data_IF_346467495279
#
_entry.id   IF_346467495279
#
_cell.length_a   1.000
_cell.length_b   1.000
_cell.length_c   1.000
_cell.angle_alpha   90.00
_cell.angle_beta   90.00
_cell.angle_gamma   90.00
#
_symmetry.space_group_name_H-M   'P 1'
#
loop_
_entity.id
_entity.type
_entity.pdbx_description
1 polymer ?
#
# COMPACT_ATOMS: atom_id res chain seq x y z
N UNK A 1 31.35 17.52 6.81
CA UNK A 1 30.43 17.26 7.61
C UNK A 1 29.45 16.92 6.56
N UNK A 2 29.27 16.30 5.19
CA UNK A 2 27.62 16.34 4.49
C UNK A 2 26.72 16.20 5.07
N UNK A 3 25.75 16.96 5.34
CA UNK A 3 24.61 16.42 5.88
C UNK A 3 23.89 16.34 4.93
N UNK A 4 23.87 14.86 4.41
CA UNK A 4 22.90 13.98 3.94
C UNK A 4 21.43 13.43 4.67
N UNK A 5 20.29 14.79 4.47
CA UNK A 5 19.12 14.50 4.85
C UNK A 5 18.59 13.58 3.97
N UNK A 6 17.55 12.74 4.36
CA UNK A 6 16.65 11.84 4.09
C UNK A 6 15.64 12.55 2.47
N UNK A 7 16.01 12.11 1.58
CA UNK A 7 15.76 12.50 0.37
C UNK A 7 14.18 11.59 0.15
N UNK A 8 12.97 12.21 0.25
CA UNK A 8 11.92 11.89 -0.08
C UNK A 8 12.33 11.94 -1.69
N UNK A 9 10.93 11.53 -2.77
CA UNK A 9 11.55 12.39 -3.89
C UNK A 9 10.84 14.13 -4.05
N UNK A 10 10.34 14.43 -2.85
CA UNK A 10 9.60 15.50 -2.61
C UNK A 10 10.46 16.86 -1.99
N UNK A 11 11.91 16.95 -2.54
CA UNK A 11 12.16 17.69 -1.72
C UNK A 11 12.83 19.10 -2.71
N UNK A 12 11.52 20.42 -2.65
CA UNK A 12 12.04 21.57 -2.82
C UNK A 12 10.97 22.79 -3.37
N UNK A 13 10.51 23.89 -2.75
CA UNK A 13 11.19 25.25 -3.05
C UNK A 13 11.37 26.04 -1.72
N UNK A 14 12.30 25.56 -0.98
CA UNK A 14 12.10 26.31 0.47
C UNK A 14 13.70 26.92 0.19
N UNK A 15 14.58 27.24 -0.80
CA UNK A 15 15.74 28.24 -0.70
C UNK A 15 15.55 30.10 -0.87
N UNK A 16 13.63 30.24 -0.40
CA UNK A 16 13.09 31.60 -0.65
C UNK A 16 12.37 32.10 0.07
N UNK A 17 12.12 31.61 1.29
CA UNK A 17 11.44 32.20 2.68
C UNK A 17 12.41 32.85 3.46
N UNK A 18 12.96 33.81 3.12
CA UNK A 18 13.80 34.96 4.16
C UNK A 18 12.55 35.61 4.66
N UNK A 19 12.07 35.80 5.82
CA UNK A 19 11.43 36.92 6.65
C UNK A 19 10.46 38.37 6.61
N UNK A 20 9.73 37.81 6.64
CA UNK A 20 8.97 38.63 7.48
C UNK A 20 7.77 38.53 8.41
N UNK A 21 7.93 38.23 9.85
CA UNK A 21 6.89 38.58 10.78
C UNK A 21 7.19 38.12 12.06
N UNK A 22 7.74 38.68 12.69
CA UNK A 22 7.98 38.33 14.43
C UNK A 22 6.54 38.64 15.36
N UNK A 23 6.21 37.77 16.00
CA UNK A 23 5.44 37.60 17.39
C UNK A 23 3.90 36.71 16.70
N UNK A 24 3.82 36.38 17.07
CA UNK A 24 2.73 35.11 17.33
C UNK A 24 2.67 34.03 18.47
N UNK A 25 1.98 34.44 19.66
CA UNK A 25 1.63 33.55 20.80
C UNK A 25 1.78 32.41 20.44
N UNK A 26 2.23 31.02 21.68
CA UNK A 26 2.10 29.85 21.11
C UNK A 26 0.66 29.45 21.77
N UNK A 27 -0.19 29.23 21.04
CA UNK A 27 -1.65 28.26 21.30
C UNK A 27 -1.18 27.39 21.02
N UNK A 28 -1.76 26.65 22.18
CA UNK A 28 -1.79 25.04 22.28
C UNK A 28 -2.44 24.82 21.30
N UNK A 29 -2.14 23.76 20.83
CA UNK A 29 -2.57 22.44 19.73
C UNK A 29 -3.55 22.47 20.07
N UNK A 30 -4.58 22.28 19.04
CA UNK A 30 -6.11 21.46 19.65
C UNK A 30 -6.19 20.03 19.84
N UNK A 31 -6.36 19.64 21.07
CA UNK A 31 -7.42 18.65 21.21
C UNK A 31 -7.90 18.06 20.82
N UNK A 32 -7.30 16.45 19.95
CA UNK A 32 -7.90 15.86 19.16
C UNK A 32 -9.97 16.23 18.82
N UNK A 33 -9.85 15.91 18.00
CA UNK A 33 -11.40 15.10 17.57
C UNK A 33 -10.46 14.07 17.07
N UNK A 34 -10.26 12.73 17.90
CA UNK A 34 -10.47 11.63 17.01
C UNK A 34 -11.47 11.90 16.21
N UNK A 35 -11.70 11.47 14.94
CA UNK A 35 -12.54 10.57 13.99
C UNK A 35 -13.07 9.55 14.41
N UNK A 36 -14.05 9.74 15.34
CA UNK A 36 -14.43 8.54 16.38
C UNK A 36 -15.38 8.71 14.81
N UNK A 37 -15.01 7.25 14.22
CA UNK A 37 -16.56 6.65 12.93
C UNK A 37 -18.09 6.60 13.70
N UNK A 38 -18.70 6.74 12.70
CA UNK A 38 -20.24 6.48 13.70
C UNK A 38 -20.18 5.50 14.29
N UNK A 39 -20.82 5.40 15.54
CA UNK A 39 -21.12 3.76 16.20
C UNK A 39 -21.98 3.24 15.44
N UNK A 40 -21.51 2.42 14.77
CA UNK A 40 -22.25 1.04 14.27
C UNK A 40 -22.42 0.29 15.64
N UNK A 41 -23.41 -0.17 16.04
CA UNK A 41 -24.41 -0.82 16.69
C UNK A 41 -23.25 -2.38 17.42
N UNK A 42 -22.73 -1.97 19.03
CA UNK A 42 -21.37 -2.70 19.77
C UNK A 42 -21.98 -4.30 19.35
N UNK A 43 -23.71 -4.63 19.19
CA UNK A 43 -24.11 -6.50 19.10
C UNK A 43 -23.99 -6.56 17.73
N UNK A 44 -23.52 -6.35 16.48
CA UNK A 44 -23.72 -6.36 14.93
C UNK A 44 -22.41 -7.43 14.30
N UNK A 45 -21.37 -7.16 14.76
CA UNK A 45 -19.95 -7.69 13.82
C UNK A 45 -19.27 -8.67 15.07
N UNK A 46 -19.15 -9.78 15.37
CA UNK A 46 -17.87 -10.35 15.55
C UNK A 46 -16.62 -9.60 14.38
N UNK A 47 -16.56 -8.53 14.62
CA UNK A 47 -14.92 -8.07 13.58
C UNK A 47 -14.28 -8.93 14.13
N UNK A 48 -13.55 -9.79 12.76
CA UNK A 48 -13.04 -10.47 12.48
C UNK A 48 -11.47 -9.85 12.90
N UNK A 49 -10.61 -9.15 13.34
CA UNK A 49 -9.52 -8.38 13.48
C UNK A 49 -8.17 -9.30 12.79
N UNK A 50 -8.05 -9.83 12.38
CA UNK A 50 -7.31 -10.82 11.48
C UNK A 50 -7.58 -10.34 9.93
N UNK A 51 -6.95 -9.15 9.73
CA UNK A 51 -7.00 -8.87 8.10
C UNK A 51 -7.07 -10.23 7.26
N UNK A 52 -6.12 -11.03 7.41
CA UNK A 52 -5.48 -11.78 6.20
C UNK A 52 -6.98 -12.90 6.29
N UNK A 53 -7.94 -13.12 7.51
CA UNK A 53 -9.09 -14.20 7.45
C UNK A 53 -9.94 -13.48 6.97
N UNK A 54 -9.69 -11.95 6.73
CA UNK A 54 -10.77 -10.97 6.36
C UNK A 54 -10.88 -11.09 4.84
N UNK A 55 -9.76 -10.70 4.03
CA UNK A 55 -9.40 -11.11 3.14
C UNK A 55 -9.52 -12.56 2.23
N UNK A 56 -9.03 -13.63 2.84
CA UNK A 56 -9.59 -14.65 2.25
C UNK A 56 -10.53 -14.97 2.35
N UNK A 57 -11.68 -14.28 3.31
CA UNK A 57 -13.76 -14.60 3.05
C UNK A 57 -13.79 -14.39 1.72
N UNK A 58 -13.21 -13.26 1.05
CA UNK A 58 -12.81 -12.76 -0.15
C UNK A 58 -12.73 -14.15 -1.31
N UNK A 59 -11.74 -14.59 -1.23
CA UNK A 59 -11.09 -15.52 -2.29
C UNK A 59 -12.37 -16.62 -2.33
N UNK A 60 -13.37 -16.68 -1.61
CA UNK A 60 -14.47 -17.81 -1.64
C UNK A 60 -15.60 -17.86 -3.16
N UNK A 61 -15.33 -18.36 -3.93
CA UNK A 61 -16.23 -18.76 -5.29
C UNK A 61 -17.94 -18.30 -4.65
N UNK A 62 -18.19 -18.20 -3.55
CA UNK A 62 -19.68 -17.75 -3.27
C UNK A 62 -19.88 -16.40 -3.11
N UNK A 63 -18.58 -15.62 -3.31
CA UNK A 63 -18.40 -14.39 -3.31
C UNK A 63 -19.45 -13.90 -4.60
N UNK A 64 -20.92 -12.76 -4.21
CA UNK A 64 -21.96 -12.38 -4.84
C UNK A 64 -21.24 -11.48 -6.08
N UNK A 65 -20.46 -10.78 -5.99
CA UNK A 65 -19.53 -10.40 -7.20
C UNK A 65 -18.63 -10.83 -7.91
N UNK A 66 -18.48 -11.74 -7.90
CA UNK A 66 -17.06 -11.95 -8.96
C UNK A 66 -17.24 -11.74 -10.03
N UNK A 67 -16.43 -10.78 -10.48
CA UNK A 67 -16.00 -9.89 -12.05
C UNK A 67 -15.67 -11.33 -12.91
N UNK A 68 -15.96 -11.45 -14.06
CA UNK A 68 -15.02 -12.46 -14.97
C UNK A 68 -13.68 -11.52 -15.25
N UNK A 69 -12.60 -12.02 -14.49
CA UNK A 69 -11.21 -11.06 -15.00
C UNK A 69 -11.11 -11.09 -16.28
N UNK A 70 -10.91 -10.30 -17.29
CA UNK A 70 -11.09 -9.94 -18.50
C UNK A 70 -9.61 -9.34 -19.01
N UNK A 71 -8.85 -9.15 -20.03
CA UNK A 71 -7.72 -8.41 -20.31
C UNK A 71 -8.29 -7.20 -21.00
N UNK A 72 -7.80 -6.02 -20.72
CA UNK A 72 -8.12 -4.40 -21.48
C UNK A 72 -6.62 -4.79 -22.37
N UNK A 73 -6.62 -4.94 -23.72
CA UNK A 73 -5.63 -5.05 -24.82
C UNK A 73 -4.93 -3.69 -25.11
N UNK A 74 -6.27 -2.65 -24.91
CA UNK A 74 -5.77 -0.85 -24.77
C UNK A 74 -4.70 -0.77 -23.78
N UNK A 75 -4.89 -1.20 -22.53
CA UNK A 75 -4.29 -0.63 -21.23
C UNK A 75 -2.70 -1.05 -21.27
N UNK A 76 -2.12 -2.20 -21.97
CA UNK A 76 -0.70 -2.54 -21.77
C UNK A 76 0.25 -2.38 -23.04
N UNK A 77 1.36 -2.25 -22.71
CA UNK A 77 2.60 -1.77 -23.66
C UNK A 77 2.75 -3.13 -24.76
N UNK A 78 2.72 -3.24 -25.29
CA UNK A 78 3.57 -4.99 -26.11
C UNK A 78 5.09 -4.54 -26.36
N UNK A 79 5.70 -5.44 -25.69
CA UNK A 79 7.37 -5.31 -25.74
C UNK A 79 7.28 -6.67 -26.58
N UNK A 80 8.24 -6.82 -28.00
CA UNK A 80 8.77 -7.32 -28.59
C UNK A 80 9.91 -8.33 -28.19
N UNK A 81 10.34 -7.45 -26.75
CA UNK A 81 11.82 -8.45 -25.77
C UNK A 81 11.02 -8.90 -25.02
N UNK A 82 9.49 -9.06 -24.76
CA UNK A 82 9.20 -9.71 -23.51
C UNK A 82 8.19 -10.58 -23.63
N UNK A 83 7.54 -11.13 -22.84
CA UNK A 83 6.46 -12.15 -22.41
C UNK A 83 5.43 -10.87 -22.98
N UNK A 84 4.46 -11.32 -24.03
CA UNK A 84 3.63 -10.74 -23.97
C UNK A 84 2.66 -10.62 -22.92
N UNK A 85 1.77 -9.55 -22.85
CA UNK A 85 0.91 -8.66 -22.32
C UNK A 85 -0.35 -10.43 -21.60
N UNK A 86 -0.59 -10.53 -23.03
CA UNK A 86 -1.38 -12.03 -23.16
C UNK A 86 -0.82 -13.25 -22.86
N UNK A 87 0.00 -13.28 -22.49
CA UNK A 87 0.81 -14.69 -21.69
C UNK A 87 0.60 -14.13 -20.56
N UNK A 88 1.15 -13.45 -20.04
CA UNK A 88 1.21 -12.53 -18.75
C UNK A 88 -0.24 -13.11 -17.68
N UNK A 89 -0.99 -12.57 -18.72
CA UNK A 89 -2.83 -12.03 -18.15
C UNK A 89 -3.20 -13.41 -18.41
N UNK A 90 -2.88 -15.00 -18.90
CA UNK A 90 -3.31 -15.99 -18.90
C UNK A 90 -2.46 -16.53 -17.93
N UNK A 91 -1.00 -16.55 -17.72
CA UNK A 91 -0.67 -16.97 -16.51
C UNK A 91 -0.90 -16.55 -15.55
N UNK A 92 -1.31 -15.44 -15.12
CA UNK A 92 -2.10 -14.87 -13.66
C UNK A 92 -3.30 -15.27 -13.52
N UNK A 93 -4.16 -15.20 -14.62
CA UNK A 93 -5.75 -16.40 -14.39
C UNK A 93 -5.93 -17.47 -13.93
N UNK A 94 -4.89 -18.29 -14.52
CA UNK A 94 -4.55 -19.74 -14.14
C UNK A 94 -4.23 -19.73 -12.91
N UNK A 95 -2.88 -19.27 -12.07
CA UNK A 95 -2.72 -19.02 -11.06
C UNK A 95 -3.69 -18.50 -10.29
N UNK A 96 -4.41 -17.47 -10.33
CA UNK A 96 -5.99 -17.33 -9.17
C UNK A 96 -7.11 -18.51 -9.57
N UNK A 97 -6.83 -19.37 -10.60
CA UNK A 97 -7.62 -20.77 -10.92
C UNK A 97 -7.35 -21.71 -10.20
N UNK A 98 -5.63 -21.86 -9.66
CA UNK A 98 -5.07 -22.82 -8.83
C UNK A 98 -5.53 -22.71 -7.33
N UNK A 99 -5.69 -21.26 -7.56
CA UNK A 99 -5.56 -20.90 -5.75
C UNK A 99 -6.72 -21.54 -5.18
N UNK A 100 -7.66 -20.55 -5.62
CA UNK A 100 -9.06 -20.60 -5.47
C UNK A 100 -9.42 -22.03 -5.40
N UNK A 101 -9.12 -23.07 -6.78
CA UNK A 101 -9.61 -24.44 -6.62
C UNK A 101 -9.04 -25.64 -5.38
N UNK A 102 -8.07 -24.78 -4.91
CA UNK A 102 -7.65 -25.56 -3.96
C UNK A 102 -7.54 -24.79 -2.43
N UNK A 103 -7.93 -23.84 -2.20
CA UNK A 103 -8.81 -23.03 -1.08
C UNK A 103 -9.58 -24.20 -0.77
N UNK A 104 -10.78 -24.46 -1.23
CA UNK A 104 -12.17 -25.53 -1.26
C UNK A 104 -11.34 -26.99 -0.77
N UNK A 105 -10.26 -27.56 -0.98
CA UNK A 105 -9.76 -28.61 -0.99
C UNK A 105 -8.75 -28.76 0.89
N UNK A 106 -8.86 -27.77 1.21
CA UNK A 106 -7.90 -27.47 2.72
C UNK A 106 -8.54 -27.22 3.96
N UNK A 107 -8.59 -27.89 4.23
CA UNK A 107 -9.14 -28.08 6.20
C UNK A 107 -8.49 -26.77 6.66
N UNK A 108 -6.93 -26.54 6.96
CA UNK A 108 -6.15 -25.57 7.09
C UNK A 108 -6.42 -24.58 6.53
N UNK A 109 -7.42 -24.00 6.83
CA UNK A 109 -7.01 -22.14 5.96
C UNK A 109 -6.10 -21.15 6.84
N UNK A 110 -5.63 -21.76 7.96
CA UNK A 110 -4.94 -20.66 9.20
C UNK A 110 -3.30 -19.85 8.38
N UNK A 111 -2.83 -21.07 7.53
CA UNK A 111 -1.67 -20.52 7.10
C UNK A 111 -1.89 -19.89 5.55
N UNK A 112 -3.19 -19.66 5.09
CA UNK A 112 -3.15 -18.57 4.07
C UNK A 112 -3.62 -17.48 5.03
N UNK A 113 -3.87 -17.13 5.84
CA UNK A 113 -4.23 -16.42 6.36
C UNK A 113 -2.68 -15.64 6.52
N UNK A 114 -1.95 -16.31 7.04
CA UNK A 114 -0.90 -15.77 7.55
C UNK A 114 0.15 -15.56 6.18
N UNK A 115 -0.02 -16.29 5.05
CA UNK A 115 0.62 -15.99 3.93
C UNK A 115 -0.01 -14.53 3.48
N UNK A 116 -1.14 -14.41 3.40
CA UNK A 116 -1.81 -13.00 2.59
C UNK A 116 -1.29 -11.54 3.97
N UNK A 117 -1.23 -12.19 5.11
CA UNK A 117 0.10 -11.22 5.94
C UNK A 117 1.40 -10.57 5.70
N UNK A 118 1.70 -11.39 5.12
CA UNK A 118 3.45 -11.71 5.08
C UNK A 118 3.39 -11.19 3.41
N UNK A 119 2.13 -11.12 2.64
CA UNK A 119 2.46 -10.62 1.16
C UNK A 119 1.58 -8.86 1.49
N UNK A 120 0.83 -8.52 2.74
CA UNK A 120 0.71 -7.16 2.67
C UNK A 120 1.61 -6.58 3.94
N UNK A 121 2.65 -7.02 4.49
CA UNK A 121 4.07 -6.36 4.96
C UNK A 121 4.86 -5.82 3.83
N UNK A 122 5.19 -7.57 3.08
CA UNK A 122 5.79 -6.73 1.88
C UNK A 122 5.55 -5.65 0.88
N UNK A 123 4.30 -5.89 0.62
CA UNK A 123 3.65 -4.51 0.15
C UNK A 123 4.16 -3.38 0.82
N UNK A 124 3.89 -3.01 2.24
CA UNK A 124 4.56 -1.97 2.97
C UNK A 124 5.88 -1.77 2.44
N UNK A 125 6.67 -2.69 2.99
CA UNK A 125 8.38 -3.11 2.71
C UNK A 125 8.49 -2.33 1.39
N UNK A 126 8.18 -3.16 0.65
CA UNK A 126 8.78 -1.94 -0.48
C UNK A 126 8.25 -0.81 -1.15
N UNK A 127 6.76 0.01 -0.48
CA UNK A 127 6.47 1.12 -0.99
C UNK A 127 7.41 1.59 -0.22
N UNK A 128 7.66 1.24 1.02
CA UNK A 128 9.01 1.98 1.83
C UNK A 128 10.19 2.35 1.20
N UNK A 129 10.43 1.15 0.95
CA UNK A 129 11.83 1.32 0.15
C UNK A 129 11.97 2.27 -1.20
N UNK A 130 11.02 2.52 -2.33
CA UNK A 130 10.98 3.41 -2.83
C UNK A 130 11.29 4.16 -2.79
N UNK A 131 10.83 4.95 -1.54
CA UNK A 131 10.77 6.22 -1.04
C UNK A 131 12.01 6.10 -0.07
N UNK A 132 12.91 5.93 -0.34
CA UNK A 132 13.55 5.39 1.13
C UNK A 132 13.54 5.86 2.45
N UNK A 133 12.06 4.98 2.89
CA UNK A 133 12.16 5.59 4.46
C UNK A 133 11.51 3.99 4.79
N UNK A 134 11.84 4.36 6.53
CA UNK A 134 11.44 2.79 6.86
C UNK A 134 12.64 2.51 7.77
N UNK A 135 12.52 0.91 7.66
CA UNK A 135 13.65 0.75 8.12
C UNK A 135 14.15 -1.01 7.11
N UNK A 136 14.73 -1.92 7.79
CA UNK A 136 14.77 -3.08 7.26
C UNK A 136 13.76 -4.10 6.88
N UNK A 137 13.95 -5.38 6.08
CA UNK A 137 12.43 -6.25 6.01
C UNK A 137 12.17 -7.13 7.05
N UNK A 138 13.39 -7.47 7.96
CA UNK A 138 12.40 -8.15 9.32
C UNK A 138 11.95 -7.12 10.22
N UNK A 139 12.28 -6.22 10.54
CA UNK A 139 11.29 -5.32 11.45
C UNK A 139 10.14 -4.81 11.13
N UNK A 140 10.22 -4.68 9.19
CA UNK A 140 9.56 -4.02 8.61
C UNK A 140 8.04 -5.00 8.43
N UNK A 141 8.07 -6.40 8.46
CA UNK A 141 7.17 -7.55 8.82
C UNK A 141 6.81 -7.89 10.12
N UNK A 142 8.25 -7.93 11.00
CA UNK A 142 7.32 -7.98 12.13
C UNK A 142 6.45 -6.81 12.87
N UNK A 143 6.58 -5.45 12.72
CA UNK A 143 5.89 -4.18 13.01
C UNK A 143 4.49 -4.61 11.78
N UNK A 144 3.92 -5.23 10.54
CA UNK A 144 3.33 -5.19 10.02
C UNK A 144 2.13 -5.84 10.06
N UNK A 145 2.90 -7.16 10.16
CA UNK A 145 2.38 -8.47 11.01
C UNK A 145 1.32 -8.03 12.45
N UNK A 146 1.92 -7.43 13.09
CA UNK A 146 1.47 -6.78 14.82
C UNK A 146 0.08 -6.35 14.04
N UNK A 147 0.31 -4.77 13.66
CA UNK A 147 -0.98 -4.54 12.77
C UNK A 147 -2.23 -5.44 11.98
N UNK A 148 -1.69 -6.38 11.17
CA UNK A 148 -2.85 -6.95 10.22
C UNK A 148 -3.48 -7.83 11.15
N UNK A 149 -2.61 -8.41 12.00
CA UNK A 149 -3.21 -9.23 13.17
C UNK A 149 -4.43 -8.62 13.82
N UNK A 150 -4.27 -7.38 14.36
CA UNK A 150 -5.27 -7.32 15.07
C UNK A 150 -5.15 -7.42 16.39
N UNK A 151 -4.04 -8.51 17.00
CA UNK A 151 -4.01 -8.61 18.73
C UNK A 151 -3.32 -7.92 19.27
N UNK A 152 -2.31 -6.94 18.77
CA UNK A 152 -1.65 -6.45 20.02
C UNK A 152 -0.82 -5.53 18.41
N UNK A 153 -1.57 -4.05 19.02
CA UNK A 153 -1.11 -2.45 18.32
C UNK A 153 0.46 -2.19 18.62
N UNK A 154 1.37 -2.07 17.94
CA UNK A 154 2.30 -1.73 18.25
C UNK A 154 2.13 -0.13 18.79
N UNK A 155 2.91 -0.19 20.35
CA UNK A 155 3.14 1.20 20.90
C UNK A 155 3.32 2.52 19.58
N UNK A 156 3.00 3.62 19.86
CA UNK A 156 3.05 5.01 19.43
C UNK A 156 4.60 5.43 19.17
N UNK A 157 5.28 4.99 20.77
CA UNK A 157 7.09 5.11 20.62
C UNK A 157 7.29 3.93 20.99
N UNK A 158 8.70 4.21 20.87
CA UNK A 158 9.67 2.91 21.31
C UNK A 158 10.89 3.80 22.18
N UNK A 159 11.37 2.97 23.53
CA UNK A 159 12.86 3.57 23.95
C UNK A 159 13.98 2.80 23.35
N UNK A 160 14.98 3.60 23.35
CA UNK A 160 16.42 3.35 23.42
C UNK A 160 16.52 1.87 24.01
N UNK A 161 15.89 1.43 24.80
CA UNK A 161 16.34 -0.19 24.75
C UNK A 161 15.53 -1.11 24.09
N UNK A 162 14.61 -0.45 23.25
CA UNK A 162 13.40 -1.73 22.80
C UNK A 162 13.70 -2.31 22.07
N UNK A 163 14.11 -3.75 21.58
CA UNK A 163 14.65 -4.27 20.49
C UNK A 163 14.44 -3.83 19.18
N UNK A 164 13.61 -3.18 18.92
CA UNK A 164 12.96 -2.80 17.45
C UNK A 164 13.67 -1.42 17.77
N UNK A 165 14.23 -0.71 18.77
CA UNK A 165 14.77 0.70 18.50
C UNK A 165 16.35 0.37 17.80
N UNK A 166 16.68 -0.97 18.28
CA UNK A 166 18.26 -1.23 18.29
C UNK A 166 18.63 -1.72 16.74
N UNK A 167 17.53 -2.37 16.27
CA UNK A 167 17.22 -3.15 14.63
C UNK A 167 16.92 -1.70 13.72
N UNK A 168 16.44 -0.87 14.08
CA UNK A 168 16.42 0.55 13.46
C UNK A 168 17.34 1.38 13.15
N UNK A 169 17.94 1.42 14.68
CA UNK A 169 19.43 1.77 14.68
C UNK A 169 20.39 1.48 13.67
N UNK A 170 20.76 0.12 13.97
CA UNK A 170 21.57 -0.67 13.16
C UNK A 170 21.23 -0.37 11.58
N UNK A 171 20.27 -1.01 11.18
CA UNK A 171 19.67 -0.37 9.75
C UNK A 171 19.63 1.05 9.53
N UNK A 172 20.10 2.12 10.25
CA UNK A 172 20.30 3.50 9.57
C UNK A 172 21.38 3.62 9.48
N UNK A 173 22.35 3.16 10.56
CA UNK A 173 23.51 3.43 10.58
C UNK A 173 24.24 2.76 9.29
N UNK A 174 24.08 1.38 9.14
CA UNK A 174 24.55 0.64 7.62
C UNK A 174 24.09 0.95 6.32
N UNK A 175 23.50 1.66 6.37
CA UNK A 175 22.96 2.43 4.70
C UNK A 175 23.17 3.61 4.96
N UNK A 176 24.10 4.03 5.31
CA UNK A 176 24.58 5.50 5.73
C UNK A 176 23.13 6.62 5.95
N UNK A 177 22.13 6.43 6.48
CA UNK A 177 21.29 7.18 7.06
C UNK A 177 21.17 7.76 8.08
N UNK A 178 20.74 8.93 8.09
CA UNK A 178 20.34 9.54 9.52
C UNK A 178 19.52 8.75 10.68
N UNK A 179 20.44 8.70 12.23
CA UNK A 179 20.31 7.73 13.20
C UNK A 179 19.98 8.45 14.46
N UNK A 180 19.77 9.96 14.50
CA UNK A 180 19.67 10.26 15.72
C UNK A 180 18.29 9.53 16.08
N UNK A 181 18.33 9.66 17.37
CA UNK A 181 16.63 9.15 18.20
C UNK A 181 15.29 9.58 17.35
N UNK A 182 15.05 10.95 16.97
CA UNK A 182 14.14 11.50 16.11
C UNK A 182 14.40 10.87 14.98
N UNK A 183 15.26 10.55 13.89
CA UNK A 183 15.20 9.91 13.15
C UNK A 183 14.91 8.44 13.06
N UNK A 184 15.53 7.47 14.15
CA UNK A 184 14.87 6.02 14.36
C UNK A 184 13.21 5.68 14.83
N UNK A 185 13.03 7.00 15.51
CA UNK A 185 11.34 6.89 16.16
C UNK A 185 10.88 7.43 14.96
N UNK A 186 11.14 8.21 13.72
CA UNK A 186 10.41 8.68 12.37
C UNK A 186 10.65 7.03 11.47
N UNK A 187 11.55 6.78 11.74
CA UNK A 187 11.07 5.43 10.59
C UNK A 187 10.90 4.18 11.25
N UNK A 188 10.46 4.47 13.08
CA UNK A 188 9.45 3.69 13.33
C UNK A 188 7.86 3.39 12.77
N UNK A 189 7.47 4.94 13.07
CA UNK A 189 6.49 5.53 13.08
C UNK A 189 6.12 5.30 11.26
N UNK A 190 7.00 5.55 9.97
CA UNK A 190 7.07 5.34 8.78
C UNK A 190 6.74 4.09 8.35
N UNK A 191 6.29 3.06 9.37
CA UNK A 191 6.45 1.43 9.17
C UNK A 191 4.83 1.11 9.52
N UNK A 192 4.97 1.67 11.10
CA UNK A 192 3.80 1.41 11.52
C UNK A 192 2.43 2.21 11.20
N UNK A 193 2.66 3.46 10.79
CA UNK A 193 1.84 4.26 9.98
C UNK A 193 1.09 4.04 8.75
N UNK A 194 1.99 3.00 7.71
CA UNK A 194 2.02 2.68 6.60
C UNK A 194 1.22 1.30 6.72
N UNK A 195 1.37 1.07 7.23
CA UNK A 195 0.37 -0.79 7.90
C UNK A 195 -0.98 -0.56 8.77
N UNK A 196 -0.99 0.93 8.82
CA UNK A 196 -2.55 1.16 9.80
C UNK A 196 -3.33 1.79 8.62
N UNK A 197 -2.60 2.91 7.61
CA UNK A 197 -2.95 3.47 6.41
C UNK A 197 -3.64 2.54 5.51
N UNK A 198 -2.85 1.11 5.36
CA UNK A 198 -3.11 0.22 4.25
C UNK A 198 -4.34 -0.90 5.11
N UNK A 199 -4.20 -0.95 6.38
CA UNK A 199 -4.99 -1.86 7.07
C UNK A 199 -6.86 -0.89 7.23
N UNK A 200 -6.59 0.12 7.07
CA UNK A 200 -7.81 1.11 7.13
C UNK A 200 -8.56 1.07 5.88
N UNK A 201 -7.80 1.55 4.91
CA UNK A 201 -8.30 1.63 3.36
C UNK A 201 -8.54 -0.26 2.97
N UNK A 202 -8.17 -0.77 2.81
CA UNK A 202 -8.70 -2.37 2.71
C UNK A 202 -10.28 -2.65 3.40
N UNK A 203 -9.63 -2.25 4.67
CA UNK A 203 -11.02 -2.54 5.68
C UNK A 203 -12.63 -1.73 4.78
N UNK A 204 -12.44 -0.23 4.65
CA UNK A 204 -13.10 0.26 4.20
C UNK A 204 -13.83 0.17 3.13
N UNK A 205 -13.15 -0.03 2.47
CA UNK A 205 -13.16 -0.64 0.74
C UNK A 205 -13.63 -2.45 0.34
N UNK A 206 -12.59 -3.12 0.65
CA UNK A 206 -12.51 -4.22 0.70
C UNK A 206 -13.62 -4.92 1.91
N UNK A 207 -13.47 -4.56 2.84
CA UNK A 207 -14.62 -5.75 3.60
C UNK A 207 -15.69 -4.95 4.24
N UNK A 208 -15.96 -3.62 4.50
CA UNK A 208 -16.63 -2.80 4.48
C UNK A 208 -17.67 -2.58 3.64
N UNK A 209 -17.13 -3.37 2.30
CA UNK A 209 -17.70 -2.97 1.20
C UNK A 209 -18.21 -1.51 0.60
N UNK A 210 -17.41 -0.02 1.00
CA UNK A 210 -17.21 0.85 0.66
C UNK A 210 -16.67 1.38 -0.96
N UNK A 211 -17.19 2.83 -1.47
CA UNK A 211 -16.70 3.01 -2.55
C UNK A 211 -15.54 3.51 -2.37
N UNK A 212 -14.23 3.47 -3.30
CA UNK A 212 -13.39 4.69 -2.82
C UNK A 212 -13.54 5.74 -3.16
N UNK A 213 -13.63 6.68 -2.09
CA UNK A 213 -13.81 8.31 -2.31
C UNK A 213 -12.60 8.95 -1.86
N UNK A 214 -12.93 10.85 -2.39
CA UNK A 214 -12.04 11.26 -1.47
C UNK A 214 -11.75 11.59 -0.05
N UNK A 215 -12.38 10.87 0.31
CA UNK A 215 -12.78 11.05 2.38
C UNK A 215 -11.92 9.82 3.01
N UNK A 216 -11.89 8.65 2.22
CA UNK A 216 -11.27 7.39 2.43
C UNK A 216 -9.50 7.60 2.07
N UNK A 217 -9.32 8.15 1.11
CA UNK A 217 -7.92 8.53 0.71
C UNK A 217 -7.50 9.62 1.75
N UNK A 218 -8.25 10.76 1.92
CA UNK A 218 -7.86 11.80 2.77
C UNK A 218 -7.37 11.39 4.42
N UNK A 219 -8.25 9.96 4.96
CA UNK A 219 -8.10 9.96 5.89
C UNK A 219 -6.86 8.71 6.02
N UNK A 220 -7.02 7.83 5.16
CA UNK A 220 -5.89 6.83 5.29
C UNK A 220 -3.95 7.63 4.56
N UNK A 221 -4.28 8.52 4.28
CA UNK A 221 -3.35 9.76 4.30
C UNK A 221 -2.83 9.93 5.21
N UNK A 222 -4.05 10.38 6.01
CA UNK A 222 -4.00 11.02 7.37
C UNK A 222 -3.11 9.89 8.06
N UNK A 223 -3.78 8.71 8.52
CA UNK A 223 -2.89 7.53 9.20
C UNK A 223 -1.49 7.48 8.54
N UNK A 224 -1.23 7.44 7.01
CA UNK A 224 -0.05 7.20 6.48
C UNK A 224 0.91 8.20 7.52
N UNK A 225 0.60 9.21 7.49
CA UNK A 225 1.63 11.07 7.62
C UNK A 225 1.42 11.06 9.53
N UNK A 226 0.91 10.38 9.93
CA UNK A 226 0.23 10.97 11.48
C UNK A 226 1.81 10.98 12.16
N UNK A 227 2.12 11.89 12.70
CA UNK A 227 3.42 12.16 13.65
C UNK A 227 4.99 12.04 12.75
N UNK A 228 4.30 12.05 11.60
CA UNK A 228 5.91 12.61 10.25
C UNK A 228 5.97 13.51 9.71
N UNK A 229 7.18 13.88 10.54
CA UNK A 229 7.52 15.51 9.99
C UNK A 229 8.37 15.61 8.62
N UNK A 230 7.92 16.08 7.82
CA UNK A 230 8.50 16.66 6.50
C UNK A 230 9.52 17.69 6.74
N UNK A 231 9.81 18.96 7.92
CA UNK A 231 10.76 19.24 7.98
C UNK A 231 10.75 20.25 9.54
N UNK A 232 11.47 20.93 10.21
CA UNK A 232 11.27 21.90 10.95
C UNK A 232 9.96 22.58 10.99
N UNK A 233 9.91 22.84 9.33
CA UNK A 233 8.69 24.03 9.24
C UNK A 233 7.55 23.40 8.69
N UNK A 234 7.44 22.38 8.60
CA UNK A 234 6.33 21.98 8.14
C UNK A 234 5.82 20.27 8.96
N UNK A 235 5.31 20.56 10.17
CA UNK A 235 4.70 19.78 11.28
C UNK A 235 3.61 18.46 10.73
N UNK A 236 3.46 17.51 10.33
CA UNK A 236 2.33 16.36 10.45
C UNK A 236 0.70 17.12 10.18
N UNK A 237 0.53 17.88 11.47
CA UNK A 237 -0.11 18.23 11.76
C UNK A 237 -1.22 19.66 10.62
N UNK A 238 -0.28 19.82 10.11
CA UNK A 238 -0.26 21.47 8.97
C UNK A 238 -1.03 20.64 7.29
N UNK A 239 -0.51 19.13 7.39
CA UNK A 239 -0.39 18.91 5.84
C UNK A 239 -1.07 17.13 6.00
N UNK A 240 -1.18 16.26 6.93
CA UNK A 240 -1.46 14.87 7.14
C UNK A 240 -3.28 15.16 6.86
N UNK A 241 -3.34 14.11 6.05
CA UNK A 241 -4.81 14.18 5.38
C UNK A 241 -5.44 15.26 4.96
N UNK A 242 -4.52 16.18 4.46
CA UNK A 242 -5.02 17.50 3.84
C UNK A 242 -4.90 17.62 1.96
N UNK A 243 -5.61 18.10 1.25
CA UNK A 243 -4.81 18.46 0.18
C UNK A 243 -4.01 19.64 0.45
N UNK A 244 -2.84 19.58 -0.56
CA UNK A 244 -1.96 20.79 -0.34
C UNK A 244 -2.11 22.17 -0.56
N UNK A 245 -1.92 23.21 -0.20
CA UNK A 245 -2.35 24.87 -0.57
C UNK A 245 -1.40 24.93 -1.52
N UNK A 246 -0.31 24.46 -2.13
CA UNK A 246 0.77 25.38 -2.30
C UNK A 246 1.36 24.21 -3.90
N UNK A 247 2.33 25.25 -4.93
CA UNK A 247 2.59 23.85 -5.33
C UNK A 247 3.81 23.05 -5.35
N UNK A 248 3.98 21.62 -6.15
CA UNK A 248 4.86 21.10 -5.36
C UNK A 248 5.45 20.44 -6.51
N UNK A 249 6.57 20.09 -6.82
CA UNK A 249 8.06 19.35 -7.90
C UNK A 249 8.83 18.32 -7.26
N UNK A 250 9.01 17.68 -8.44
CA UNK A 250 9.90 15.99 -8.27
C UNK A 250 10.86 16.32 -9.16
N UNK A 251 12.35 16.64 -8.74
CA UNK A 251 13.04 16.96 -9.45
C UNK A 251 12.97 18.04 -10.67
N UNK A 252 12.78 17.66 -11.43
CA UNK A 252 12.33 19.06 -13.04
C UNK A 252 10.86 19.24 -13.08
N UNK A 253 10.36 17.50 -12.82
CA UNK A 253 8.74 17.74 -12.84
C UNK A 253 8.21 18.76 -12.13
N UNK A 254 7.09 19.65 -12.54
CA UNK A 254 6.41 20.19 -11.57
C UNK A 254 4.73 19.80 -12.27
N UNK A 255 4.18 19.53 -10.78
CA UNK A 255 3.17 19.36 -10.91
C UNK A 255 1.49 19.98 -10.77
N UNK A 256 0.93 19.74 -10.80
CA UNK A 256 -1.11 20.44 -11.82
C UNK A 256 -0.84 21.35 -10.09
N UNK A 257 -1.26 22.56 -10.50
CA UNK A 257 -1.05 23.50 -9.37
C UNK A 257 -2.36 23.59 -8.60
N UNK A 258 -1.94 23.94 -7.10
CA UNK A 258 -2.80 23.29 -5.75
C UNK A 258 -3.93 23.40 -6.42
N UNK A 259 -4.56 25.21 -6.83
CA UNK A 259 -5.57 25.28 -7.27
C UNK A 259 -6.87 24.29 -7.88
N UNK A 260 -6.33 23.68 -8.66
CA UNK A 260 -6.74 22.42 -9.68
C UNK A 260 -6.89 21.11 -9.04
N UNK A 261 -6.45 20.93 -7.83
CA UNK A 261 -6.34 19.62 -6.87
C UNK A 261 -7.36 19.19 -6.72
N UNK A 262 -8.30 19.82 -6.09
CA UNK A 262 -10.08 19.45 -5.60
C UNK A 262 -10.93 19.18 -6.57
N UNK A 263 -10.25 19.70 -7.73
CA UNK A 263 -11.54 19.51 -9.10
C UNK A 263 -10.76 18.32 -9.65
N UNK A 264 -9.61 18.05 -9.86
CA UNK A 264 -8.97 16.55 -10.32
C UNK A 264 -9.43 15.73 -9.26
N UNK A 265 -8.95 15.69 -7.93
CA UNK A 265 -9.52 14.70 -7.27
C UNK A 265 -11.16 14.13 -7.27
N UNK A 266 -11.88 15.37 -7.29
CA UNK A 266 -13.15 14.38 -7.98
C UNK A 266 -13.48 14.24 -9.27
N UNK A 267 -13.11 14.39 -10.25
CA UNK A 267 -13.14 13.73 -11.53
C UNK A 267 -12.42 12.52 -11.06
N UNK A 268 -11.46 12.25 -11.17
CA UNK A 268 -10.70 11.07 -11.14
C UNK A 268 -11.67 9.77 -10.51
N UNK A 269 -12.31 10.47 -8.92
CA UNK A 269 -13.64 9.48 -8.08
C UNK A 269 -14.66 9.50 -9.10
N UNK A 270 -14.96 10.92 -10.04
CA UNK A 270 -16.08 10.43 -10.70
C UNK A 270 -16.08 9.27 -11.57
N UNK A 271 -14.81 9.23 -12.75
CA UNK A 271 -13.90 8.12 -13.70
C UNK A 271 -14.29 7.27 -13.18
N UNK A 272 -13.36 6.90 -11.49
CA UNK A 272 -13.31 5.51 -10.53
C UNK A 272 -14.84 5.18 -10.56
N UNK A 273 -15.49 5.50 -10.35
CA UNK A 273 -17.70 5.12 -10.24
C UNK A 273 -18.11 4.73 -12.04
N UNK A 274 -17.46 5.56 -12.62
CA UNK A 274 -18.32 5.53 -14.11
C UNK A 274 -17.40 3.94 -14.83
N UNK A 275 -15.94 3.73 -14.77
CA UNK A 275 -15.47 2.73 -15.52
C UNK A 275 -15.68 1.21 -14.23
N UNK A 276 -16.12 1.07 -13.14
CA UNK A 276 -16.89 0.34 -12.09
C UNK A 276 -18.26 -0.04 -12.96
N UNK A 277 -18.88 1.25 -12.84
CA UNK A 277 -20.25 1.01 -13.38
C UNK A 277 -20.22 0.25 -14.65
N UNK A 278 -19.45 0.29 -15.65
CA UNK A 278 -19.26 0.11 -16.88
C UNK A 278 -18.95 -1.47 -17.13
N UNK A 279 -17.75 -1.48 -16.10
CA UNK A 279 -17.64 -3.29 -15.56
C UNK A 279 -18.60 -4.07 -15.28
N UNK A 280 -19.41 -3.33 -13.99
CA UNK A 280 -20.54 -3.81 -13.81
C UNK A 280 -21.53 -4.38 -14.62
N UNK A 281 -21.95 -3.78 -15.61
CA UNK A 281 -22.74 -4.08 -16.59
C UNK A 281 -22.36 -4.73 -17.57
N UNK A 282 -21.03 -4.62 -17.73
CA UNK A 282 -20.31 -5.98 -18.62
C UNK A 282 -20.15 -7.21 -18.27
N UNK A 283 -20.05 -7.31 -17.09
CA UNK A 283 -20.16 -8.53 -16.19
C UNK A 283 -18.50 -8.65 -15.68
N UNK A 284 -17.61 -7.88 -16.26
CA UNK A 284 -15.91 -8.23 -16.68
C UNK A 284 -14.93 -7.02 -16.43
N UNK A 285 -14.16 -7.10 -15.73
CA UNK A 285 -13.15 -6.18 -15.25
C UNK A 285 -11.31 -6.94 -15.56
N UNK A 286 -10.90 -6.04 -15.69
CA UNK A 286 -9.20 -5.82 -15.65
C UNK A 286 -8.89 -5.44 -14.49
N UNK A 287 -8.80 -6.05 -13.34
CA UNK A 287 -8.47 -5.37 -11.91
C UNK A 287 -7.08 -4.40 -12.37
N UNK A 288 -6.22 -5.19 -12.74
CA UNK A 288 -4.97 -4.79 -13.31
C UNK A 288 -5.04 -3.67 -14.25
N UNK A 289 -5.55 -3.55 -15.41
CA UNK A 289 -5.62 -2.00 -15.66
C UNK A 289 -5.97 -0.84 -14.83
N UNK A 290 -7.46 -1.26 -14.42
CA UNK A 290 -8.63 -0.49 -13.38
C UNK A 290 -7.64 0.08 -12.63
N UNK A 291 -6.69 -0.73 -11.63
CA UNK A 291 -5.40 -0.46 -10.87
C UNK A 291 -4.39 0.77 -10.59
N UNK A 292 -3.92 0.31 -11.93
CA UNK A 292 -2.83 0.94 -12.55
C UNK A 292 -3.36 2.17 -13.14
N UNK A 293 -4.54 2.15 -13.79
CA UNK A 293 -4.93 3.52 -14.03
C UNK A 293 -5.27 4.60 -13.10
N UNK A 294 -5.88 4.46 -12.44
CA UNK A 294 -6.07 5.10 -11.15
C UNK A 294 -4.44 5.50 -10.03
N UNK A 295 -4.10 4.24 -10.06
CA UNK A 295 -2.64 4.73 -9.59
C UNK A 295 -1.81 5.65 -10.10
N UNK A 296 -1.97 5.43 -11.65
CA UNK A 296 -1.28 6.25 -12.32
C UNK A 296 -1.86 7.92 -11.72
N UNK A 297 -2.78 8.24 -12.33
CA UNK A 297 -4.13 9.06 -12.39
C UNK A 297 -3.92 9.84 -11.08
N UNK A 298 -3.82 9.20 -9.94
CA UNK A 298 -3.73 9.85 -8.55
C UNK A 298 -2.23 10.71 -8.35
N UNK A 299 -0.92 9.70 -8.40
CA UNK A 299 0.35 9.89 -8.44
C UNK A 299 0.60 11.21 -9.56
N UNK A 300 -0.28 11.64 -10.35
CA UNK A 300 0.50 13.15 -11.36
C UNK A 300 -0.54 13.97 -10.77
N UNK A 301 -1.60 14.01 -9.97
CA UNK A 301 -2.48 14.60 -9.15
C UNK A 301 -1.90 15.45 -8.27
N UNK A 302 -1.03 14.38 -7.34
CA UNK A 302 -0.36 14.80 -6.39
C UNK A 302 -0.77 15.68 -5.62
N UNK A 303 -2.10 15.18 -4.34
CA UNK A 303 -2.63 15.90 -4.09
C UNK A 303 -2.41 16.60 -2.67
N UNK A 304 -1.49 15.83 -2.27
CA UNK A 304 -0.83 15.67 -0.51
C UNK A 304 0.69 16.53 -0.53
N UNK A 305 1.07 17.17 0.17
CA UNK A 305 2.56 17.87 0.62
C UNK A 305 3.63 16.49 0.27
N UNK A 306 3.18 15.37 0.80
CA UNK A 306 4.13 14.45 0.67
C UNK A 306 3.30 12.70 0.56
N UNK A 307 4.00 11.74 1.01
CA UNK A 307 3.57 10.63 1.18
C UNK A 307 2.04 9.96 0.00
N UNK A 308 2.33 11.03 -0.79
CA UNK A 308 1.84 10.49 -2.30
C UNK A 308 2.08 9.53 -3.17
N UNK A 309 3.10 8.79 -3.16
CA UNK A 309 3.75 7.99 -3.87
C UNK A 309 2.96 6.53 -2.86
N UNK A 310 3.27 6.69 -1.16
CA UNK A 310 2.92 5.55 -0.93
C UNK A 310 1.17 4.98 -0.94
N UNK A 311 0.43 6.38 -0.63
CA UNK A 311 -0.47 6.64 -1.23
C UNK A 311 -1.35 6.14 -2.09
N UNK A 312 -0.79 6.67 -3.78
CA UNK A 312 -0.92 5.97 -4.97
C UNK A 312 -0.91 4.42 -4.97
N UNK A 313 0.09 3.45 -4.52
CA UNK A 313 -0.05 2.28 -4.29
C UNK A 313 -0.66 1.43 -3.62
N UNK A 314 -1.12 2.52 -2.17
CA UNK A 314 -2.27 1.68 -1.47
C UNK A 314 -3.77 1.59 -2.16
N UNK A 315 -3.92 2.91 -3.10
CA UNK A 315 -4.90 2.60 -3.86
C UNK A 315 -5.05 1.55 -5.16
N UNK A 316 -3.25 2.00 -5.75
CA UNK A 316 -3.60 0.53 -5.98
C UNK A 316 -3.73 -1.32 -5.84
N UNK A 317 -3.03 -1.53 -4.63
CA UNK A 317 -3.38 -2.65 -3.88
C UNK A 317 -5.03 -2.96 -3.20
N UNK A 318 -5.52 -1.84 -2.71
CA UNK A 318 -7.09 -1.84 -2.39
C UNK A 318 -7.86 -2.16 -3.84
N UNK A 319 -7.53 -1.67 -5.16
CA UNK A 319 -8.36 -2.06 -6.24
C UNK A 319 -8.10 -2.84 -6.10
N UNK A 320 -6.76 -4.03 -6.37
CA UNK A 320 -6.85 -4.91 -6.57
C UNK A 320 -7.46 -6.17 -5.80
N UNK A 321 -7.55 -5.76 -4.16
CA UNK A 321 -7.97 -6.60 -3.83
C UNK A 321 -9.68 -6.47 -3.84
N UNK A 322 -10.01 -5.57 -3.58
CA UNK A 322 -11.88 -5.86 -4.21
C UNK A 322 -12.05 -5.91 -5.36
N UNK A 323 -11.31 -5.47 -6.64
CA UNK A 323 -11.88 -6.04 -7.82
C UNK A 323 -11.35 -7.62 -8.27
N UNK A 324 -10.55 -7.95 -7.57
CA UNK A 324 -9.75 -9.32 -7.40
C UNK A 324 -10.03 -10.27 -6.78
N UNK A 325 -11.16 -9.62 -6.01
CA UNK A 325 -11.41 -10.84 -5.38
C UNK A 325 -10.79 -11.27 -4.35
N UNK A 326 -10.08 -10.41 -3.83
CA UNK A 326 -9.28 -10.55 -2.38
C UNK A 326 -7.59 -11.18 -2.96
N UNK A 327 -6.94 -11.02 -4.37
CA UNK A 327 -5.92 -11.67 -4.90
C UNK A 327 -5.80 -10.33 -5.69
N UNK A 328 -4.33 -10.40 -6.99
CA UNK A 328 -3.49 -10.40 -6.43
C UNK A 328 -3.24 -9.23 -5.14
N UNK A 329 -1.93 -9.25 -4.23
CA UNK A 329 -1.27 -8.45 -3.59
C UNK A 329 -0.20 -7.96 -3.91
N UNK A 330 0.03 -6.94 -4.62
CA UNK A 330 1.30 -6.55 -5.26
C UNK A 330 2.12 -6.02 -4.92
N UNK A 331 3.63 -6.09 -4.39
CA UNK A 331 4.95 -5.73 -3.42
C UNK A 331 5.59 -5.32 -4.80
N UNK A 332 5.71 -4.03 -4.59
CA UNK A 332 6.75 -3.37 -6.07
C UNK A 332 7.75 -2.57 -4.37
N UNK A 333 9.12 -2.81 -5.15
CA UNK A 333 10.22 -2.24 -4.54
C UNK A 333 10.67 -2.95 -4.17
N UNK A 334 10.52 -4.33 -3.66
CA UNK A 334 11.24 -5.20 -2.95
C UNK A 334 13.28 -5.07 -3.15
N UNK A 335 13.36 -5.46 -4.47
CA UNK A 335 14.78 -4.64 -4.73
C UNK A 335 15.48 -3.70 -5.13
N UNK A 336 16.65 -3.68 -5.22
CA UNK A 336 17.29 -2.61 -5.88
C UNK A 336 16.99 -2.54 -7.69
N UNK A 337 16.65 -3.20 -8.19
CA UNK A 337 15.93 -3.55 -9.21
C UNK A 337 14.50 -2.98 -9.85
N UNK A 338 13.83 -3.32 -8.83
CA UNK A 338 13.00 -3.39 -8.69
C UNK A 338 12.08 -1.59 -8.71
N UNK A 339 12.85 -1.45 -7.62
CA UNK A 339 12.78 0.32 -7.61
C UNK A 339 13.31 0.90 -8.77
N UNK A 340 13.98 0.46 -9.05
CA UNK A 340 14.61 1.75 -10.19
C UNK A 340 13.75 1.57 -11.63
N UNK A 341 12.85 0.51 -11.72
CA UNK A 341 12.16 -0.26 -12.72
C UNK A 341 11.07 1.03 -12.52
N UNK A 342 10.35 0.74 -11.19
CA UNK A 342 9.44 1.72 -10.76
C UNK A 342 9.41 2.94 -11.23
N UNK A 343 10.64 3.52 -10.54
CA UNK A 343 11.25 5.14 -10.82
C UNK A 343 11.17 5.21 -12.07
N UNK A 344 11.75 4.46 -13.12
CA UNK A 344 11.81 4.40 -14.84
C UNK A 344 10.67 4.84 -15.18
N UNK A 345 9.60 4.14 -14.57
CA UNK A 345 8.25 4.13 -14.89
C UNK A 345 7.33 5.32 -14.74
N UNK A 346 7.74 5.86 -13.11
CA UNK A 346 6.87 6.46 -12.41
C UNK A 346 7.55 8.23 -13.57
N UNK A 347 8.79 8.25 -14.13
CA UNK A 347 9.20 9.21 -14.77
C UNK A 347 9.30 9.20 -16.02
N UNK A 348 8.66 8.38 -16.81
CA UNK A 348 8.29 8.13 -18.01
C UNK A 348 6.82 8.12 -18.25
N UNK A 349 6.38 8.77 -16.71
CA UNK A 349 4.29 8.86 -16.73
C UNK A 349 3.85 8.26 -17.69
N UNK A 350 4.05 6.52 -17.59
CA UNK A 350 3.28 5.60 -19.04
C UNK A 350 2.43 4.82 -17.86
N UNK A 351 1.26 5.14 -18.24
CA UNK A 351 0.41 4.49 -17.48
C UNK A 351 0.68 2.82 -17.86
N UNK A 352 0.29 2.45 -19.15
CA UNK A 352 0.78 1.29 -19.93
C UNK A 352 1.90 0.71 -19.48
N UNK A 353 3.21 0.83 -19.37
CA UNK A 353 4.26 0.47 -18.72
C UNK A 353 3.77 0.22 -16.96
N UNK A 354 3.11 1.26 -16.33
CA UNK A 354 2.74 0.82 -15.08
C UNK A 354 1.92 -0.93 -14.67
N UNK A 355 0.85 -1.05 -15.82
CA UNK A 355 -0.22 -1.74 -16.54
C UNK A 355 1.10 -2.91 -16.29
N UNK A 356 1.92 -3.10 -16.95
CA UNK A 356 2.64 -4.60 -17.53
C UNK A 356 3.02 -4.28 -16.49
N UNK A 357 3.72 -3.61 -15.68
CA UNK A 357 4.91 -3.96 -14.60
C UNK A 357 3.96 -4.56 -12.98
N UNK A 358 2.87 -3.67 -12.98
CA UNK A 358 1.80 -4.46 -12.03
C UNK A 358 1.11 -5.65 -12.11
N UNK A 359 1.17 -5.80 -13.27
CA UNK A 359 0.81 -7.53 -14.65
C UNK A 359 1.77 -8.17 -13.95
N UNK A 360 3.01 -8.54 -14.39
CA UNK A 360 3.95 -9.27 -13.78
C UNK A 360 4.00 -9.33 -12.31
N UNK A 361 4.16 -8.39 -11.70
CA UNK A 361 3.99 -8.37 -10.01
C UNK A 361 2.66 -9.00 -9.20
N UNK A 362 1.54 -8.96 -10.08
CA UNK A 362 0.51 -9.63 -10.03
C UNK A 362 0.33 -11.30 -10.20
N UNK A 363 1.17 -11.45 -11.58
CA UNK A 363 1.20 -13.39 -11.50
C UNK A 363 2.32 -13.74 -10.63
N UNK A 364 3.33 -12.76 -10.15
CA UNK A 364 4.67 -13.73 -9.37
C UNK A 364 3.94 -13.43 -8.31
N UNK A 365 2.99 -12.48 -7.67
CA UNK A 365 1.98 -13.09 -5.77
C UNK A 365 1.63 -14.13 -6.47
N UNK A 366 0.63 -14.20 -7.52
CA UNK A 366 -0.20 -15.61 -7.12
C UNK A 366 0.76 -16.95 -7.56
N UNK A 367 2.05 -17.21 -8.38
CA UNK A 367 2.89 -17.89 -8.27
C UNK A 367 3.52 -18.10 -6.73
N UNK A 368 3.87 -17.26 -5.98
CA UNK A 368 4.46 -17.26 -4.70
C UNK A 368 2.97 -17.83 -3.72
N UNK A 369 2.38 -17.89 -3.87
CA UNK A 369 0.90 -18.22 -2.89
C UNK A 369 0.84 -19.73 -3.59
N UNK A 370 1.05 -19.95 -4.78
CA UNK A 370 0.31 -21.05 -5.63
C UNK A 370 1.49 -22.48 -4.84
N UNK A 371 2.95 -21.94 -4.90
CA UNK A 371 3.94 -22.35 -4.66
C UNK A 371 3.99 -22.60 -3.07
N UNK A 372 4.13 -22.07 -2.20
CA UNK A 372 3.67 -21.60 -0.47
C UNK A 372 2.71 -22.93 -0.27
N UNK A 373 1.59 -23.39 -1.05
CA UNK A 373 0.67 -23.82 -0.79
C UNK A 373 1.36 -25.73 -0.80
N UNK A 374 1.95 -25.52 -2.48
CA UNK A 374 2.61 -26.74 -2.51
C UNK A 374 3.64 -27.49 -1.99
N UNK A 375 4.59 -26.79 -1.27
CA UNK A 375 5.95 -27.06 -0.47
C UNK A 375 5.11 -27.78 1.15
N UNK A 376 4.06 -26.60 1.13
CA UNK A 376 3.35 -27.29 2.88
C UNK A 376 2.65 -28.74 2.75
N UNK A 377 2.15 -28.97 1.72
CA UNK A 377 1.28 -30.04 1.55
C UNK A 377 2.30 -30.85 1.66
N UNK A 378 3.73 -30.77 0.79
CA UNK A 378 4.70 -31.93 1.03
C UNK A 378 5.11 -32.20 2.37
N UNK A 379 5.50 -30.95 3.69
CA UNK A 379 6.02 -31.58 4.89
C UNK A 379 5.03 -32.12 5.52
N UNK A 380 3.23 -31.65 5.29
CA UNK A 380 2.16 -32.01 6.23
C UNK A 380 2.49 -33.46 5.92
N UNK A 381 2.37 -34.13 4.70
CA UNK A 381 2.54 -35.46 4.57
C UNK A 381 4.06 -36.33 4.80
N UNK A 382 5.06 -35.62 4.63
CA UNK A 382 6.21 -36.34 5.33
C UNK A 382 6.23 -36.47 7.10
N UNK A 383 5.56 -35.63 7.49
CA UNK A 383 5.51 -35.36 8.64
C UNK A 383 4.26 -36.51 9.48
N UNK A 384 2.90 -36.72 8.53
CA UNK A 384 2.18 -37.85 8.87
C UNK A 384 2.58 -39.21 8.10
N UNK A 385 3.18 -39.14 7.82
CA UNK A 385 4.29 -40.74 7.26
C UNK A 385 5.73 -41.24 8.37
N UNK A 386 5.76 -39.93 9.05
CA UNK A 386 6.88 -40.41 10.23
C UNK A 386 6.10 -40.80 11.25
N UNK A 387 4.75 -40.04 11.47
CA UNK A 387 4.22 -40.53 12.75
C UNK A 387 3.50 -41.85 12.40
N UNK A 388 3.01 -42.33 11.41
CA UNK A 388 2.85 -43.85 11.24
C UNK A 388 3.91 -44.52 11.38
N UNK A 389 5.37 -44.76 10.82
CA UNK A 389 6.05 -45.42 11.30
C UNK A 389 6.63 -45.60 12.41
N UNK A 390 6.12 -44.78 13.36
CA UNK A 390 6.49 -44.66 14.59
C UNK A 390 5.99 -45.37 15.78
#
# INVERSE_FOLDING_TARGET
MLNHKRKSLSQGPFEGLQNENNHTRKTPAPKRQRFDAPFDNPDDYILDNHLGRSIRRMLSPLSKEAFVINMDDDAYEYNILQKSPKELHQELRRHITDVKEGLEQSEDKSDLDEHIIDELARMVYGSNMIENVGGGLDITLKLCKDVFRGGKEPPEEIGERDPDYEQLEIYLSNNDLPCKHADILQSYREIVQHAKAARFMIEQVCINGKDLSEDIIAQAHGDLTYKIEISEHISWNVYSGRYRLWNVRCGSHVFMDHSKVRIAMRDMIEELESDIRKATNEGQIDPVALASKYCHRFVNIHPFGDGNGRTCRLILNTLLIKYGGGCPIVSIGQDGRDRREYLRIAVAQSMAQLAFFTLQHARDSMLRLKEARKLRVSVLNDEKTRVNLA
#
